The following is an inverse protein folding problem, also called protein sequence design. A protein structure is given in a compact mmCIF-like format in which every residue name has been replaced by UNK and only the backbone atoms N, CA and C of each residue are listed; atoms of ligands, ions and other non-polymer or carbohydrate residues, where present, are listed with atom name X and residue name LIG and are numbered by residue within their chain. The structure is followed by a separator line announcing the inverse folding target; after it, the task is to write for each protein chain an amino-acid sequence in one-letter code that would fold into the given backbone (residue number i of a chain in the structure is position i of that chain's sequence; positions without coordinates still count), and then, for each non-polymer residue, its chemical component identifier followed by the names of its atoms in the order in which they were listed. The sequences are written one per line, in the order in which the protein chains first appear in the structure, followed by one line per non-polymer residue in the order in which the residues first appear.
data_IF_831929184933
#
_entry.id   IF_831929184933
#
_cell.length_a   1.000
_cell.length_b   1.000
_cell.length_c   1.000
_cell.angle_alpha   90.00
_cell.angle_beta   90.00
_cell.angle_gamma   90.00
#
_symmetry.space_group_name_H-M   'P 1'
#
loop_
_entity.id
_entity.type
_entity.pdbx_description
1 polymer ?
#
# COMPACT_ATOMS: atom_id res chain seq x y z
N UNK A 1 11.65 7.22 24.16
CA UNK A 1 11.99 7.91 22.83
C UNK A 1 11.76 6.81 22.26
N UNK A 2 10.59 6.76 21.41
CA UNK A 2 10.49 5.68 20.28
C UNK A 2 11.07 5.51 18.87
N UNK A 3 12.23 5.57 18.70
CA UNK A 3 13.00 6.19 18.18
C UNK A 3 12.91 4.36 16.54
N UNK A 4 11.92 4.46 15.67
CA UNK A 4 11.42 2.86 14.95
C UNK A 4 10.59 3.42 13.84
N UNK A 5 11.27 4.43 13.09
CA UNK A 5 10.74 3.88 11.78
C UNK A 5 11.28 2.98 10.85
N UNK A 6 10.56 1.69 11.20
CA UNK A 6 10.80 0.76 10.27
C UNK A 6 10.60 1.40 9.06
N UNK A 7 11.55 1.18 7.96
CA UNK A 7 11.76 1.60 6.36
C UNK A 7 11.09 0.53 5.80
N UNK A 8 9.27 0.53 6.36
CA UNK A 8 8.27 -0.72 5.63
C UNK A 8 7.55 0.15 4.60
N UNK A 9 8.10 1.18 4.09
CA UNK A 9 7.71 2.33 3.27
C UNK A 9 6.31 2.21 3.13
N UNK A 10 5.65 2.88 4.12
CA UNK A 10 3.71 2.84 4.52
C UNK A 10 3.62 4.08 4.47
N UNK A 11 2.12 4.15 3.52
CA UNK A 11 1.52 4.99 3.37
C UNK A 11 0.61 6.24 4.92
N UNK A 12 1.20 7.26 4.86
CA UNK A 12 0.08 7.41 6.59
C UNK A 12 -1.23 7.92 5.47
N UNK A 13 -2.05 7.23 6.66
CA UNK A 13 -3.47 7.07 6.43
C UNK A 13 -4.01 8.36 6.89
N UNK A 14 -5.04 9.41 6.26
CA UNK A 14 -5.83 10.38 6.96
C UNK A 14 -6.47 10.00 7.85
N UNK A 15 -6.47 10.98 8.41
CA UNK A 15 -7.31 11.42 9.89
C UNK A 15 -8.69 11.14 9.34
N UNK A 16 -9.41 11.80 8.34
CA UNK A 16 -10.18 12.15 7.63
C UNK A 16 -11.48 11.08 7.91
N UNK A 17 -12.20 11.00 8.92
CA UNK A 17 -13.27 9.86 8.62
C UNK A 17 -14.63 10.63 7.47
N UNK A 18 -13.98 10.41 6.75
CA UNK A 18 -15.00 10.58 5.50
C UNK A 18 -15.85 9.17 5.97
N UNK A 19 -17.29 9.65 6.32
CA UNK A 19 -18.58 8.71 6.40
C UNK A 19 -18.60 7.26 5.05
N UNK A 20 -18.85 6.95 5.29
CA UNK A 20 -19.47 5.87 4.52
C UNK A 20 -20.04 6.73 3.05
N UNK A 21 -19.75 7.51 2.35
CA UNK A 21 -19.73 8.61 1.19
C UNK A 21 -18.51 8.28 0.02
N UNK A 22 -18.93 8.93 -1.19
CA UNK A 22 -17.13 9.16 -2.24
C UNK A 22 -15.88 8.85 -1.84
N UNK A 23 -16.33 9.91 -0.47
CA UNK A 23 -14.54 10.57 -0.02
C UNK A 23 -13.60 9.12 0.43
N UNK A 24 -14.06 7.93 0.74
CA UNK A 24 -13.57 6.75 1.05
C UNK A 24 -13.06 6.08 -0.35
N UNK A 25 -13.39 6.57 -1.87
CA UNK A 25 -12.09 6.31 -2.82
C UNK A 25 -11.77 7.35 -3.14
N UNK A 26 -11.75 8.52 -2.38
CA UNK A 26 -10.42 9.56 -2.62
C UNK A 26 -9.44 8.93 -2.61
N UNK A 27 -8.20 9.36 -3.65
CA UNK A 27 -6.59 8.79 -3.93
C UNK A 27 -5.91 8.67 -2.42
N UNK A 28 -6.64 10.29 -1.90
CA UNK A 28 -6.19 9.84 -0.49
C UNK A 28 -6.35 9.08 1.21
N UNK A 29 -7.29 8.56 0.78
CA UNK A 29 -7.90 7.31 1.67
C UNK A 29 -7.42 6.07 1.09
N UNK A 30 -8.11 5.84 0.12
CA UNK A 30 -8.00 4.38 -1.08
C UNK A 30 -6.59 4.50 -0.99
N UNK A 31 -5.76 4.71 -1.50
CA UNK A 31 -4.31 4.89 -1.88
C UNK A 31 -3.53 4.20 -0.70
N UNK A 32 -3.16 4.53 0.74
CA UNK A 32 -2.39 4.34 1.74
C UNK A 32 -3.16 2.91 2.02
N UNK A 33 -4.34 2.74 1.65
CA UNK A 33 -5.20 1.17 2.41
C UNK A 33 -4.96 -0.03 1.35
N UNK A 34 -4.43 0.34 0.07
CA UNK A 34 -3.83 -0.78 -0.85
C UNK A 34 -2.77 -0.78 -0.90
N UNK A 35 -1.86 0.29 -1.06
CA UNK A 35 -0.67 0.57 -0.19
C UNK A 35 -0.19 -0.66 0.91
N UNK A 36 -0.27 -0.01 2.05
CA UNK A 36 -0.09 -0.96 2.87
C UNK A 36 -0.27 -2.78 3.08
N UNK A 37 -1.07 -2.88 2.51
CA UNK A 37 -1.99 -4.03 2.44
C UNK A 37 -0.28 -5.17 1.47
N UNK A 38 -0.06 -4.54 1.04
CA UNK A 38 1.43 -5.21 -0.09
C UNK A 38 2.70 -5.69 0.89
N UNK A 39 3.01 -6.71 0.43
CA UNK A 39 4.00 -7.31 1.61
C UNK A 39 5.40 -5.87 1.18
N UNK A 40 6.06 -6.43 2.27
CA UNK A 40 7.29 -5.13 2.02
C UNK A 40 8.26 -5.41 0.87
N UNK A 41 8.32 -6.36 0.23
CA UNK A 41 9.59 -7.16 -1.00
C UNK A 41 9.11 -6.29 -2.11
N UNK A 42 7.42 -5.99 -2.38
CA UNK A 42 7.00 -4.80 -3.37
C UNK A 42 7.11 -3.85 -3.30
N UNK A 43 6.59 -3.45 -1.86
CA UNK A 43 7.10 -1.56 -1.73
C UNK A 43 7.86 -1.57 -1.63
N UNK A 44 9.55 -2.19 -0.94
CA UNK A 44 10.89 -1.61 -0.88
C UNK A 44 11.66 -1.87 -2.59
N UNK A 45 11.04 -2.15 -3.55
CA UNK A 45 11.50 -1.99 -4.96
C UNK A 45 11.77 -0.75 -5.45
N UNK A 46 13.00 -0.40 -5.59
CA UNK A 46 13.71 0.75 -6.12
C UNK A 46 13.62 1.27 -7.28
N UNK A 47 13.03 0.51 -8.52
CA UNK A 47 12.78 0.51 -9.54
C UNK A 47 11.58 0.60 -9.77
N UNK A 48 10.45 0.94 -10.91
CA UNK A 48 9.07 0.91 -10.78
C UNK A 48 8.95 -0.12 -11.96
N UNK A 49 9.91 -0.94 -12.63
CA UNK A 49 9.51 -1.94 -13.67
C UNK A 49 9.60 -3.58 -12.46
N UNK A 50 10.28 -3.25 -11.34
CA UNK A 50 10.27 -4.74 -10.73
C UNK A 50 9.62 -4.07 -9.50
N UNK A 51 9.25 -3.36 -9.07
CA UNK A 51 7.50 -3.02 -8.10
C UNK A 51 6.66 -3.66 -9.01
N UNK A 52 6.35 -3.32 -10.45
CA UNK A 52 4.91 -3.86 -11.25
C UNK A 52 5.31 -5.25 -11.35
N UNK A 53 6.79 -5.55 -11.75
CA UNK A 53 6.71 -7.06 -11.62
C UNK A 53 6.32 -8.12 -10.61
N UNK A 54 6.78 -7.78 -9.48
CA UNK A 54 6.42 -8.14 -8.17
C UNK A 54 4.96 -7.88 -7.41
N UNK A 55 4.16 -6.88 -7.66
CA UNK A 55 3.32 -6.35 -7.86
C UNK A 55 2.00 -8.06 -8.69
N UNK A 56 2.46 -7.96 -9.59
CA UNK A 56 1.34 -8.61 -10.65
C UNK A 56 1.99 -10.04 -10.02
N UNK A 57 2.68 -10.51 -9.77
CA UNK A 57 3.52 -11.90 -9.30
C UNK A 57 2.77 -12.13 -7.48
N UNK A 58 2.25 -11.12 -7.18
CA UNK A 58 1.45 -11.01 -5.79
C UNK A 58 0.17 -11.03 -5.90
N UNK A 59 -0.05 -10.28 -6.87
CA UNK A 59 -2.10 -10.40 -6.99
C UNK A 59 -1.99 -11.41 -7.53
N UNK A 60 -1.51 -12.10 -8.56
CA UNK A 60 -2.21 -13.30 -9.42
C UNK A 60 -1.95 -14.64 -8.40
N UNK A 61 -0.32 -14.60 -7.52
CA UNK A 61 -0.92 -15.73 -6.11
C UNK A 61 -2.17 -15.02 -5.58
N UNK A 62 -2.34 -14.76 -5.46
CA UNK A 62 -3.37 -14.14 -4.34
C UNK A 62 -4.85 -14.67 -5.13
N UNK A 63 -4.89 -14.38 -6.39
CA UNK A 63 -6.18 -14.85 -6.93
C UNK A 63 -6.33 -16.26 -7.70
N UNK A 64 -4.86 -17.34 -7.87
CA UNK A 64 -5.23 -18.49 -8.28
C UNK A 64 -4.23 -19.37 -7.44
N UNK A 65 -3.87 -19.24 -6.42
CA UNK A 65 -3.28 -19.61 -5.43
C UNK A 65 -3.92 -19.84 -4.22
#
# INVERSE_FOLDING_TARGET
YNLRSTNSNILERSSIRTGKTTGDRAFQVAAPVVWNSLPQHVRAATCILTSKKFLKTHLFNLAYF
#
